data_IF_805988425218
#
_entry.id   IF_805988425218
#
_cell.length_a   1.000
_cell.length_b   1.000
_cell.length_c   1.000
_cell.angle_alpha   90.00
_cell.angle_beta   90.00
_cell.angle_gamma   90.00
#
_symmetry.space_group_name_H-M   'P 1'
#
loop_
_entity.id
_entity.type
_entity.pdbx_description
1 polymer ?
#
# COMPACT_ATOMS: atom_id res chain seq x y z
N UNK A 1 -3.28 -14.01 -1.36
CA UNK A 1 -3.78 -12.86 -2.02
C UNK A 1 -2.21 -12.32 -2.38
N UNK A 2 -1.86 -11.78 -3.57
CA UNK A 2 -0.26 -11.29 -3.80
C UNK A 2 -0.87 -10.24 -4.28
N UNK A 3 -0.06 -8.77 -4.08
CA UNK A 3 -0.57 -7.61 -4.49
C UNK A 3 0.55 -7.09 -4.95
N UNK A 4 1.45 -6.97 -6.35
CA UNK A 4 1.98 -6.82 -7.25
C UNK A 4 1.78 -5.26 -7.26
N UNK A 5 2.40 -4.09 -6.23
CA UNK A 5 2.59 -2.93 -6.56
C UNK A 5 3.91 -2.43 -7.44
N UNK A 6 4.04 -1.83 -8.37
CA UNK A 6 4.40 -1.16 -9.56
C UNK A 6 5.00 -0.10 -8.39
N UNK A 7 6.54 0.37 -8.50
CA UNK A 7 7.02 1.41 -7.50
C UNK A 7 6.00 2.60 -8.05
N UNK A 8 5.78 3.51 -6.75
CA UNK A 8 4.77 5.11 -6.78
C UNK A 8 3.48 4.78 -6.72
N UNK A 9 2.53 3.46 -6.99
CA UNK A 9 1.66 3.24 -6.80
C UNK A 9 0.69 2.96 -5.58
N UNK A 10 -0.47 3.67 -5.29
CA UNK A 10 -0.94 3.27 -4.24
C UNK A 10 -2.36 2.56 -4.40
N UNK A 11 -2.31 1.40 -3.88
CA UNK A 11 -3.43 0.73 -3.92
C UNK A 11 -4.51 0.78 -2.57
N UNK A 12 -6.13 0.71 -3.53
CA UNK A 12 -6.64 0.86 -1.75
C UNK A 12 -7.61 -0.76 -2.10
N UNK A 13 -7.41 -0.77 -0.81
CA UNK A 13 -7.98 -2.54 -0.61
C UNK A 13 -9.36 -1.96 0.40
N UNK A 14 -10.30 -2.22 -0.15
CA UNK A 14 -11.90 -2.30 0.19
C UNK A 14 -12.36 -3.71 0.80
N UNK A 15 -12.39 -3.81 2.30
CA UNK A 15 -12.71 -4.92 3.08
C UNK A 15 -13.76 -4.43 3.77
N UNK A 16 -15.02 -4.96 3.26
CA UNK A 16 -16.25 -4.71 3.40
C UNK A 16 -16.60 -3.09 3.22
N UNK A 17 -17.93 -2.74 2.91
CA UNK A 17 -17.98 -1.42 2.78
C UNK A 17 -17.84 0.18 3.82
N UNK A 18 -16.87 -0.71 4.96
CA UNK A 18 -16.93 0.65 5.75
C UNK A 18 -15.62 -0.01 6.03
N UNK A 19 -14.36 -0.63 5.32
CA UNK A 19 -12.97 -0.42 5.60
C UNK A 19 -12.18 -0.48 4.59
N UNK A 20 -11.88 0.96 4.32
CA UNK A 20 -10.90 1.00 3.38
C UNK A 20 -9.34 1.37 3.81
N UNK A 21 -8.88 0.57 3.36
CA UNK A 21 -6.96 0.43 3.62
C UNK A 21 -6.61 1.11 2.34
N UNK A 22 -5.52 2.11 2.96
CA UNK A 22 -5.33 2.41 1.41
C UNK A 22 -3.34 2.18 1.79
N UNK A 23 -2.59 1.08 0.79
CA UNK A 23 -1.72 0.90 0.59
C UNK A 23 -0.46 1.30 -0.27
N UNK A 24 0.89 1.53 -0.43
CA UNK A 24 1.67 1.54 -0.99
C UNK A 24 3.19 1.45 -0.47
N UNK A 25 4.18 1.04 -1.35
CA UNK A 25 5.04 1.07 -1.46
C UNK A 25 6.35 2.51 -1.52
N UNK A 26 6.78 2.58 -0.68
CA UNK A 26 8.51 3.21 -0.41
C UNK A 26 9.45 3.61 -0.24
N UNK A 27 10.71 3.28 -0.97
CA UNK A 27 11.87 2.90 -0.96
C UNK A 27 12.30 3.88 0.67
N UNK A 28 12.79 3.48 1.09
CA UNK A 28 13.59 4.24 1.95
C UNK A 28 14.98 4.70 1.45
N UNK A 29 15.92 5.48 2.75
CA UNK A 29 17.28 6.09 2.09
C UNK A 29 18.35 5.52 1.64
N UNK A 30 17.85 3.67 2.14
CA UNK A 30 19.01 2.81 1.92
C UNK A 30 18.36 2.15 0.58
N UNK A 31 17.34 2.62 0.06
CA UNK A 31 17.08 1.80 -1.37
C UNK A 31 15.85 0.36 -0.66
N UNK A 32 15.66 -0.04 0.23
CA UNK A 32 14.85 -1.23 0.47
C UNK A 32 13.33 -0.65 0.27
N UNK A 33 12.79 -1.41 -0.03
CA UNK A 33 10.90 -1.28 -0.21
C UNK A 33 10.60 -1.30 1.11
N UNK A 34 9.90 -0.65 1.57
CA UNK A 34 8.94 -0.34 2.90
C UNK A 34 7.31 -0.08 2.30
N UNK A 35 6.28 -1.21 2.90
CA UNK A 35 5.20 -1.11 2.91
C UNK A 35 4.57 -0.42 4.12
N UNK A 36 3.91 1.04 3.69
CA UNK A 36 3.37 1.77 4.37
C UNK A 36 1.49 1.59 4.24
N UNK A 37 1.04 1.55 5.05
CA UNK A 37 -0.93 1.54 4.69
C UNK A 37 -1.43 3.08 5.72
N UNK A 38 -2.60 3.30 5.39
CA UNK A 38 -3.40 4.26 5.73
C UNK A 38 -4.98 3.88 5.94
N UNK A 39 -5.62 4.70 6.50
CA UNK A 39 -7.44 4.69 6.46
C UNK A 39 -7.54 5.95 6.07
N UNK A 40 -8.96 5.39 5.72
CA UNK A 40 -9.57 6.50 5.45
C UNK A 40 -11.32 6.79 6.27
#
# INVERSE_FOLDING_TARGET
MEINLETDEKITLVIDKACVFVVWGERNEEGTMVLKWGYK
#
